data_IF_810403590838
#
_entry.id   IF_810403590838
#
_cell.length_a   1.000
_cell.length_b   1.000
_cell.length_c   1.000
_cell.angle_alpha   90.00
_cell.angle_beta   90.00
_cell.angle_gamma   90.00
#
_symmetry.space_group_name_H-M   'P 1'
#
loop_
_entity.id
_entity.type
_entity.pdbx_description
1 polymer ?
#
# COMPACT_ATOMS: atom_id res chain seq x y z
N UNK A 1 25.26 21.31 16.36
CA UNK A 1 24.14 20.74 16.61
C UNK A 1 23.47 20.97 15.03
N UNK A 2 23.39 19.85 14.33
CA UNK A 2 23.21 19.56 12.86
C UNK A 2 22.05 20.12 12.43
N UNK A 3 21.94 21.47 12.18
CA UNK A 3 20.70 22.20 11.48
C UNK A 3 20.99 22.56 10.33
N UNK A 4 20.30 22.21 9.11
CA UNK A 4 19.79 22.64 7.83
C UNK A 4 20.52 21.37 6.87
N UNK A 5 19.92 20.57 7.08
CA UNK A 5 20.23 19.16 5.95
C UNK A 5 20.40 19.85 4.70
N UNK A 6 21.64 19.48 4.36
CA UNK A 6 22.78 20.05 2.91
C UNK A 6 22.23 19.10 1.86
N UNK A 7 21.58 20.17 0.57
CA UNK A 7 21.29 19.74 -0.72
C UNK A 7 22.02 19.10 -1.15
N UNK A 8 22.43 17.88 -0.93
CA UNK A 8 23.45 16.93 -1.78
C UNK A 8 22.97 15.73 -3.15
N UNK A 9 23.68 16.75 -4.10
CA UNK A 9 22.97 16.66 -5.27
C UNK A 9 23.21 14.77 -5.91
N UNK A 10 23.18 13.94 -4.93
CA UNK A 10 23.25 12.91 -5.72
C UNK A 10 22.13 12.24 -5.74
N UNK A 11 21.56 11.20 -6.91
CA UNK A 11 20.02 10.84 -7.75
C UNK A 11 18.93 11.58 -7.17
N UNK A 12 18.11 11.87 -7.49
CA UNK A 12 16.78 11.67 -7.81
C UNK A 12 16.16 10.26 -8.18
N UNK A 13 16.09 9.47 -7.02
CA UNK A 13 15.11 8.27 -6.83
C UNK A 13 14.23 8.78 -5.79
N UNK A 14 13.50 9.64 -6.19
CA UNK A 14 11.94 8.93 -5.84
C UNK A 14 11.50 7.96 -5.51
N UNK A 15 12.39 7.52 -4.08
CA UNK A 15 11.53 6.30 -3.81
C UNK A 15 10.01 6.62 -3.76
N UNK A 16 9.04 6.46 -4.59
CA UNK A 16 7.65 6.72 -4.46
C UNK A 16 7.18 5.26 -3.62
N UNK A 17 6.69 5.97 -2.40
CA UNK A 17 5.76 5.02 -1.54
C UNK A 17 4.36 5.00 -2.65
N UNK A 18 4.29 3.58 -3.11
CA UNK A 18 3.53 3.44 -4.18
C UNK A 18 1.76 4.03 -3.37
N UNK A 19 0.91 4.31 -3.94
CA UNK A 19 -0.09 4.78 -3.67
C UNK A 19 -1.12 3.39 -3.28
N UNK A 20 -1.53 3.05 -2.20
CA UNK A 20 -2.12 1.80 -1.50
C UNK A 20 -1.48 1.42 -0.60
N UNK A 21 -2.38 1.51 0.42
CA UNK A 21 -2.16 1.26 1.90
C UNK A 21 -2.75 0.20 2.17
N UNK A 22 -2.91 -0.79 1.28
CA UNK A 22 -3.26 -2.28 1.75
C UNK A 22 -2.26 -3.54 2.46
N UNK A 23 -1.72 -2.42 3.50
CA UNK A 23 -0.83 -3.37 4.16
C UNK A 23 -0.75 -4.11 4.89
N UNK A 24 -2.49 -4.59 5.33
CA UNK A 24 -2.94 -6.07 5.95
C UNK A 24 -3.16 -7.16 5.10
N UNK A 25 -3.21 -6.81 4.08
CA UNK A 25 -2.83 -8.11 2.94
C UNK A 25 -1.58 -8.59 2.47
N UNK A 26 -0.80 -7.16 2.41
CA UNK A 26 0.72 -7.44 1.95
C UNK A 26 0.98 -8.46 3.08
N UNK A 27 0.86 -7.98 4.35
CA UNK A 27 1.78 -8.96 5.07
C UNK A 27 1.43 -10.18 5.11
N UNK A 28 0.34 -10.45 5.09
CA UNK A 28 -0.56 -11.68 4.93
C UNK A 28 0.18 -12.36 3.74
N UNK A 29 0.92 -12.04 2.79
CA UNK A 29 1.08 -12.85 1.49
C UNK A 29 0.23 -12.26 -0.01
N UNK A 30 -1.16 -11.66 0.22
CA UNK A 30 -2.04 -10.84 -0.70
C UNK A 30 -1.44 -9.71 -1.19
N UNK A 31 -2.27 -9.40 -2.51
CA UNK A 31 -1.93 -8.75 -3.47
C UNK A 31 -2.78 -7.70 -3.24
N UNK A 32 -2.41 -6.16 -3.27
CA UNK A 32 -3.96 -5.25 -3.39
C UNK A 32 -4.73 -5.34 -4.26
N UNK A 33 -5.87 -4.98 -3.75
CA UNK A 33 -6.88 -4.80 -4.97
C UNK A 33 -6.70 -3.66 -6.51
N UNK A 34 -6.80 -3.93 -7.35
CA UNK A 34 -7.09 -2.48 -8.30
C UNK A 34 -8.34 -1.44 -8.51
N UNK A 35 -9.29 -2.43 -7.91
CA UNK A 35 -10.51 -1.86 -7.57
C UNK A 35 -10.84 -2.48 -6.29
N UNK A 36 -11.83 -1.00 -5.76
CA UNK A 36 -11.78 -1.33 -4.09
C UNK A 36 -13.36 -1.95 -3.85
N UNK A 37 -13.80 -2.68 -5.14
CA UNK A 37 -15.11 -3.79 -4.74
C UNK A 37 -15.11 -4.51 -3.52
N UNK A 38 -15.46 -4.25 -1.91
CA UNK A 38 -15.56 -5.01 -1.50
C UNK A 38 -16.59 -6.18 -1.14
N UNK A 39 -15.82 -7.51 -0.94
CA UNK A 39 -16.40 -8.70 -0.81
C UNK A 39 -16.33 -9.23 0.43
N UNK A 40 -15.57 -9.10 1.27
CA UNK A 40 -15.45 -9.01 2.68
C UNK A 40 -14.90 -7.92 3.38
N UNK A 41 -15.13 -7.73 4.43
CA UNK A 41 -14.75 -6.70 5.41
C UNK A 41 -14.83 -7.74 7.03
N UNK A 42 -13.69 -7.44 7.44
CA UNK A 42 -13.03 -8.70 8.74
C UNK A 42 -12.23 -7.35 9.37
N UNK A 43 -11.91 -8.14 10.86
CA UNK A 43 -10.78 -7.01 11.66
C UNK A 43 -9.60 -7.28 11.23
N UNK A 44 -9.36 -7.96 10.17
CA UNK A 44 -7.94 -7.43 9.45
C UNK A 44 -8.02 -5.93 8.25
N UNK A 45 -9.59 -6.20 7.63
CA UNK A 45 -9.77 -5.41 6.75
C UNK A 45 -10.90 -5.28 5.55
N UNK A 46 -10.59 -5.06 4.65
CA UNK A 46 -11.32 -4.63 3.58
C UNK A 46 -10.45 -5.94 2.44
N UNK A 47 -11.31 -6.81 1.69
CA UNK A 47 -10.70 -7.86 1.06
C UNK A 47 -11.88 -7.52 -0.42
N UNK A 48 -11.12 -7.87 -1.32
CA UNK A 48 -11.34 -8.18 -2.91
C UNK A 48 -11.00 -9.18 -3.55
N UNK A 49 -11.61 -9.50 -4.40
CA UNK A 49 -11.75 -10.92 -5.15
C UNK A 49 -11.19 -10.08 -6.94
N UNK A 50 -10.07 -10.22 -7.55
CA UNK A 50 -9.63 -9.95 -8.86
C UNK A 50 -9.43 -11.31 -9.90
N UNK A 51 -9.39 -11.17 -10.64
CA UNK A 51 -9.12 -12.30 -11.57
C UNK A 51 -8.80 -13.84 -10.77
N UNK A 52 -9.54 -14.19 -10.35
CA UNK A 52 -9.93 -15.00 -9.04
C UNK A 52 -8.98 -15.29 -7.63
N UNK A 53 -8.48 -14.44 -7.41
CA UNK A 53 -7.36 -14.09 -6.25
C UNK A 53 -7.90 -13.33 -5.39
N UNK A 54 -7.45 -13.54 -4.15
CA UNK A 54 -7.52 -12.62 -2.99
C UNK A 54 -6.58 -11.59 -3.01
N UNK A 55 -7.38 -10.31 -2.88
CA UNK A 55 -6.37 -9.23 -2.67
C UNK A 55 -7.04 -8.60 -1.43
N UNK A 56 -6.54 -7.55 -1.24
CA UNK A 56 -6.19 -5.94 -0.16
C UNK A 56 -6.81 -4.55 -0.60
N UNK A 57 -7.88 -4.40 -0.11
CA UNK A 57 -8.71 -3.32 -0.25
C UNK A 57 -7.51 -1.67 0.71
N UNK A 58 -7.48 -0.93 0.06
CA UNK A 58 -6.64 -0.22 0.96
C UNK A 58 -7.72 0.87 1.69
N UNK A 59 -7.55 0.67 2.91
CA UNK A 59 -8.68 1.45 4.19
C UNK A 59 -7.94 2.72 4.40
N UNK A 60 -7.02 2.49 4.34
CA UNK A 60 -6.18 4.37 4.94
C UNK A 60 -6.98 5.42 3.79
N UNK A 61 -7.73 6.48 4.45
CA UNK A 61 -8.53 7.98 4.33
C UNK A 61 -7.54 8.79 4.71
#
# INVERSE_FOLDING_TARGET
MIHKKVISIVVMSFLGKALGSCTHATNSGYKCCKNCNVVLDDNTGKWGVENNQWCGIDTSW
#
